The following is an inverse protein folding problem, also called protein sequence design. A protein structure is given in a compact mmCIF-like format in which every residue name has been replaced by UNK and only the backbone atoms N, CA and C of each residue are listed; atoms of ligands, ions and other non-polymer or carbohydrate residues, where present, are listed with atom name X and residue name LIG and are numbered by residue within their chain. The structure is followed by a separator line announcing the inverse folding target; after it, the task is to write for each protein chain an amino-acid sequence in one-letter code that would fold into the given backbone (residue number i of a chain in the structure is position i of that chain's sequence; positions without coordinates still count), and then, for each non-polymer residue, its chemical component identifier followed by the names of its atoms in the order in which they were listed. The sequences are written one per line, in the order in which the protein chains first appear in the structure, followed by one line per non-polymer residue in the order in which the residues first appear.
data_IF_169878226130
#
_entry.id   IF_169878226130
#
_cell.length_a   1.000
_cell.length_b   1.000
_cell.length_c   1.000
_cell.angle_alpha   90.00
_cell.angle_beta   90.00
_cell.angle_gamma   90.00
#
_symmetry.space_group_name_H-M   'P 1'
#
loop_
_entity.id
_entity.type
_entity.pdbx_description
1 polymer ?
#
# COMPACT_ATOMS: atom_id res chain seq x y z
N UNK A 1 -22.03 3.11 5.10
CA UNK A 1 -23.34 3.08 4.20
C UNK A 1 -24.52 1.95 4.61
N UNK A 2 -25.44 2.01 4.34
CA UNK A 2 -26.22 0.15 5.18
C UNK A 2 -26.34 -0.94 4.13
N UNK A 3 -26.31 -2.29 4.17
CA UNK A 3 -27.30 -2.86 3.43
C UNK A 3 -28.03 -2.75 2.91
N UNK A 4 -28.63 -2.36 1.68
CA UNK A 4 -29.99 -2.34 0.94
C UNK A 4 -31.37 -3.37 0.49
N UNK A 5 -31.87 -3.78 1.42
CA UNK A 5 -32.80 -5.05 1.06
C UNK A 5 -34.71 -4.11 0.91
N UNK A 6 -34.90 -4.53 -0.19
CA UNK A 6 -35.96 -4.53 -0.22
C UNK A 6 -36.13 -2.95 -0.47
N UNK A 7 -35.27 -1.92 -0.58
CA UNK A 7 -35.47 -0.46 -0.79
C UNK A 7 -35.09 -0.14 0.63
N UNK A 8 -34.76 -0.89 1.60
CA UNK A 8 -34.70 -0.19 2.85
C UNK A 8 -33.68 -0.65 3.36
N UNK A 9 -32.84 0.17 4.15
CA UNK A 9 -31.86 0.22 4.82
C UNK A 9 -31.34 -0.36 6.00
N UNK A 10 -30.80 -1.66 6.37
CA UNK A 10 -30.49 -2.39 7.25
C UNK A 10 -29.34 -1.92 8.03
N UNK A 11 -29.54 -1.46 9.62
CA UNK A 11 -28.37 -0.98 10.10
C UNK A 11 -28.73 -1.55 11.37
N UNK A 12 -29.24 -2.25 11.70
CA UNK A 12 -29.36 -3.33 13.18
C UNK A 12 -28.59 -4.55 13.19
N UNK A 13 -28.26 -4.84 13.74
CA UNK A 13 -27.30 -6.58 14.39
C UNK A 13 -27.70 -7.21 15.76
N UNK A 14 -28.13 -8.56 15.33
CA UNK A 14 -28.69 -9.04 16.56
C UNK A 14 -27.83 -10.67 16.10
N UNK A 15 -27.60 -11.36 17.31
CA UNK A 15 -26.96 -12.77 17.16
C UNK A 15 -27.70 -13.54 17.85
N UNK A 16 -27.87 -14.75 16.62
CA UNK A 16 -28.80 -15.25 16.84
C UNK A 16 -27.98 -17.31 17.08
N UNK A 17 -28.06 -17.26 18.23
CA UNK A 17 -27.58 -18.76 18.71
C UNK A 17 -28.56 -19.82 18.49
N UNK A 18 -28.42 -21.03 17.45
CA UNK A 18 -29.07 -21.99 17.39
C UNK A 18 -28.56 -23.61 17.29
N UNK A 19 -28.10 -24.09 18.39
CA UNK A 19 -27.61 -25.00 18.29
C UNK A 19 -25.98 -24.85 18.95
N UNK A 20 -25.35 -25.28 17.16
CA UNK A 20 -23.75 -24.70 17.36
C UNK A 20 -23.48 -23.96 16.76
N UNK A 21 -24.73 -23.91 15.35
CA UNK A 21 -24.13 -22.52 15.08
C UNK A 21 -24.88 -21.09 15.53
N UNK A 22 -24.41 -20.32 15.10
CA UNK A 22 -24.50 -19.15 14.90
C UNK A 22 -24.74 -17.87 14.13
N UNK A 23 -25.63 -17.38 14.10
CA UNK A 23 -26.15 -16.89 13.22
C UNK A 23 -26.59 -14.99 13.23
N UNK A 24 -26.42 -13.87 12.23
CA UNK A 24 -26.25 -12.55 12.61
C UNK A 24 -27.62 -12.41 11.55
N UNK A 25 -28.69 -11.96 12.36
CA UNK A 25 -29.77 -11.09 11.67
C UNK A 25 -29.85 -9.75 12.01
N UNK A 26 -29.46 -9.45 10.72
CA UNK A 26 -29.41 -7.78 10.11
C UNK A 26 -31.07 -7.06 9.51
N UNK A 27 -31.19 -6.32 10.54
CA UNK A 27 -32.92 -5.66 10.20
C UNK A 27 -32.85 -4.21 10.01
N UNK A 28 -33.90 -3.76 9.49
CA UNK A 28 -33.87 -2.09 8.97
C UNK A 28 -34.27 -1.49 10.56
N UNK A 29 -34.67 -0.06 10.79
CA UNK A 29 -34.76 0.55 12.07
C UNK A 29 -36.51 0.27 12.44
N UNK A 30 -37.33 -0.49 11.55
CA UNK A 30 -38.90 -0.55 12.03
C UNK A 30 -39.18 -2.57 11.63
N UNK A 31 -37.81 -3.36 11.80
CA UNK A 31 -38.23 -4.76 11.84
C UNK A 31 -38.87 -5.41 10.52
N UNK A 32 -39.07 -4.53 9.88
CA UNK A 32 -39.91 -4.69 8.65
C UNK A 32 -39.72 -5.69 7.82
N UNK A 33 -37.95 -5.26 7.37
CA UNK A 33 -36.91 -5.84 6.66
C UNK A 33 -35.85 -6.61 7.21
N UNK A 34 -35.11 -8.09 7.38
CA UNK A 34 -34.37 -8.62 7.67
C UNK A 34 -33.78 -9.78 6.87
N UNK A 35 -32.62 -10.11 7.02
CA UNK A 35 -32.00 -11.20 6.53
C UNK A 35 -30.98 -11.69 7.40
N UNK A 36 -30.88 -13.14 7.33
CA UNK A 36 -29.95 -13.91 8.21
C UNK A 36 -28.64 -14.20 7.53
N UNK A 37 -27.28 -14.08 8.25
CA UNK A 37 -26.29 -14.31 7.63
C UNK A 37 -25.44 -15.49 8.40
N UNK A 38 -24.96 -16.26 7.68
CA UNK A 38 -23.84 -17.51 8.28
C UNK A 38 -22.99 -16.37 9.31
N UNK A 39 -22.93 -16.94 10.77
CA UNK A 39 -21.52 -16.31 11.13
C UNK A 39 -20.58 -17.61 11.77
N UNK A 40 -19.46 -17.70 11.22
CA UNK A 40 -18.66 -18.81 11.90
C UNK A 40 -17.56 -18.60 12.70
N UNK A 41 -16.95 -17.01 13.03
CA UNK A 41 -15.96 -16.98 13.85
C UNK A 41 -16.24 -17.50 15.14
N UNK A 42 -15.51 -17.08 16.56
CA UNK A 42 -15.79 -16.99 17.74
C UNK A 42 -16.31 -15.93 18.37
N UNK A 43 -17.44 -16.41 18.85
CA UNK A 43 -18.38 -15.05 19.34
C UNK A 43 -17.20 -14.43 20.92
N UNK A 44 -17.28 -13.25 20.22
CA UNK A 44 -16.09 -12.06 21.61
C UNK A 44 -17.48 -10.86 21.88
N UNK A 45 -18.62 -11.27 22.38
CA UNK A 45 -19.47 -10.64 23.04
C UNK A 45 -19.14 -9.15 23.60
N UNK A 46 -18.19 -9.30 24.63
CA UNK A 46 -17.29 -8.03 25.07
C UNK A 46 -16.76 -6.78 24.38
N UNK A 47 -16.38 -7.38 22.94
CA UNK A 47 -16.06 -6.22 22.12
C UNK A 47 -16.87 -5.36 20.90
N UNK A 48 -16.48 -4.40 21.92
CA UNK A 48 -17.46 -3.21 20.96
C UNK A 48 -16.64 -2.62 19.01
N UNK A 49 -17.79 -2.71 18.20
CA UNK A 49 -16.93 -2.83 16.75
C UNK A 49 -16.54 -1.03 16.71
N UNK A 50 -16.83 -0.36 17.34
CA UNK A 50 -16.82 1.35 17.81
C UNK A 50 -15.33 1.75 17.66
N UNK A 51 -14.97 0.76 18.38
CA UNK A 51 -12.97 0.58 18.93
C UNK A 51 -12.31 0.68 17.54
N UNK A 52 -12.82 -0.20 16.89
CA UNK A 52 -11.83 -0.16 15.38
C UNK A 52 -12.54 0.31 14.34
N UNK A 53 -11.60 0.55 13.07
CA UNK A 53 -11.75 0.76 11.81
C UNK A 53 -11.58 -0.28 11.04
N UNK A 54 -11.85 -0.69 10.36
CA UNK A 54 -12.27 -1.32 8.76
C UNK A 54 -11.99 -0.82 7.44
N UNK A 55 -10.93 -1.37 7.08
CA UNK A 55 -10.27 -0.52 5.61
C UNK A 55 -10.21 -1.85 4.94
N UNK A 56 -11.09 -2.07 3.49
CA UNK A 56 -10.84 -2.87 2.33
C UNK A 56 -9.70 -2.66 1.48
N UNK A 57 -8.85 -3.71 1.30
CA UNK A 57 -8.04 -4.29 0.27
C UNK A 57 -8.06 -4.97 -0.84
N UNK A 58 -7.66 -5.06 -1.90
CA UNK A 58 -7.41 -5.94 -2.78
C UNK A 58 -5.54 -6.98 -3.21
N UNK A 59 -5.89 -7.92 -3.06
CA UNK A 59 -4.08 -8.27 -3.72
C UNK A 59 -4.59 -9.69 -3.93
N UNK A 60 -3.39 -9.68 -5.20
CA UNK A 60 -3.64 -10.43 -6.55
C UNK A 60 -2.73 -11.63 -5.83
N UNK A 61 -1.96 -11.36 -4.51
CA UNK A 61 -1.01 -12.38 -4.36
C UNK A 61 -1.35 -13.22 -2.91
N UNK A 62 -1.50 -12.46 -1.55
CA UNK A 62 -1.75 -12.83 -0.85
C UNK A 62 -2.82 -12.54 -0.29
N UNK A 63 -4.03 -13.64 -0.83
CA UNK A 63 -5.39 -13.75 -0.93
C UNK A 63 -5.75 -15.22 -0.23
N UNK A 64 -4.70 -16.22 0.15
CA UNK A 64 -5.52 -17.27 0.36
C UNK A 64 -5.87 -17.08 1.88
N UNK A 65 -6.75 -18.26 2.42
CA UNK A 65 -7.35 -18.03 3.65
C UNK A 65 -6.58 -18.35 4.88
N UNK A 66 -5.28 -18.63 4.17
CA UNK A 66 -4.73 -18.33 5.83
C UNK A 66 -2.99 -17.39 5.42
N UNK A 67 -3.26 -16.49 4.56
CA UNK A 67 -2.50 -15.47 4.29
C UNK A 67 -3.14 -14.70 5.47
N UNK A 68 -2.81 -14.36 6.59
CA UNK A 68 -3.47 -13.92 8.07
C UNK A 68 -2.24 -13.24 8.17
N UNK A 69 -2.01 -11.96 8.94
CA UNK A 69 -0.67 -11.14 9.51
C UNK A 69 -1.27 -9.82 10.50
N UNK A 70 -0.45 -9.86 11.41
CA UNK A 70 -0.49 -8.61 12.49
C UNK A 70 0.17 -7.49 11.51
N UNK A 71 -0.52 -6.63 11.82
CA UNK A 71 0.19 -5.43 10.94
C UNK A 71 0.78 -4.18 12.25
N UNK A 72 1.93 -4.04 12.03
CA UNK A 72 2.83 -2.94 13.09
C UNK A 72 2.93 -1.88 12.42
N UNK A 73 2.92 -0.79 13.28
CA UNK A 73 3.60 0.05 12.80
C UNK A 73 5.23 -0.03 13.47
N UNK A 74 6.56 0.44 12.04
CA UNK A 74 7.79 -0.57 12.66
C UNK A 74 8.35 0.51 13.88
N UNK A 75 8.12 1.72 13.21
CA UNK A 75 8.93 2.90 13.78
C UNK A 75 8.05 3.11 15.52
N UNK A 76 7.06 2.93 15.86
CA UNK A 76 6.45 3.06 17.42
C UNK A 76 6.47 1.83 17.31
N UNK A 77 6.72 0.53 17.19
CA UNK A 77 6.52 -1.05 17.17
C UNK A 77 5.61 -1.27 18.06
N UNK A 78 4.33 -0.54 17.54
CA UNK A 78 3.04 -1.14 18.53
C UNK A 78 2.59 -1.94 17.22
N UNK A 79 1.42 -2.96 17.29
CA UNK A 79 0.90 -3.41 16.52
C UNK A 79 -0.56 -2.91 16.55
N UNK A 80 -0.49 -2.24 15.37
CA UNK A 80 -2.34 -1.56 15.02
C UNK A 80 -3.39 -2.19 14.37
N UNK A 81 -2.92 -3.42 13.86
CA UNK A 81 -4.33 -4.28 13.48
C UNK A 81 -3.47 -5.87 13.16
N UNK A 82 -4.86 -6.38 12.52
CA UNK A 82 -4.89 -7.68 11.57
C UNK A 82 -5.11 -7.28 10.35
N UNK A 83 -4.49 -7.65 9.13
CA UNK A 83 -5.07 -8.30 7.54
C UNK A 83 -5.40 -9.44 7.18
N UNK A 84 -6.28 -9.81 6.95
CA UNK A 84 -6.77 -10.78 6.45
C UNK A 84 -7.75 -11.14 5.10
N UNK A 85 -7.96 -12.30 4.12
CA UNK A 85 -9.09 -12.28 3.57
C UNK A 85 -10.03 -12.44 3.93
N UNK A 86 -11.08 -12.08 3.17
CA UNK A 86 -12.60 -11.78 3.87
C UNK A 86 -13.06 -13.82 3.94
N UNK A 87 -12.35 -14.64 3.34
CA UNK A 87 -12.82 -16.12 2.99
C UNK A 87 -12.20 -16.68 4.32
N UNK A 88 -11.32 -16.15 5.04
CA UNK A 88 -10.62 -15.88 6.75
C UNK A 88 -12.25 -16.30 7.51
N UNK A 89 -13.13 -15.63 7.60
CA UNK A 89 -14.20 -15.34 8.19
C UNK A 89 -15.12 -16.52 7.85
N UNK A 90 -14.96 -17.27 6.78
CA UNK A 90 -15.81 -18.04 6.57
C UNK A 90 -15.16 -19.16 6.85
N UNK A 91 -13.67 -19.66 6.56
CA UNK A 91 -13.28 -20.92 6.97
C UNK A 91 -13.49 -21.68 8.51
N UNK A 92 -14.03 -22.83 7.76
CA UNK A 92 -14.07 -24.11 9.19
C UNK A 92 -12.76 -24.54 9.53
N UNK A 93 -11.50 -24.63 9.02
CA UNK A 93 -10.51 -25.11 9.04
C UNK A 93 -8.89 -24.43 8.89
N UNK A 94 -9.39 -23.22 8.96
CA UNK A 94 -8.29 -22.38 9.03
C UNK A 94 -7.22 -22.24 10.48
N UNK A 95 -5.81 -22.20 10.04
CA UNK A 95 -4.61 -22.77 10.91
C UNK A 95 -4.94 -21.55 12.25
N UNK A 96 -5.75 -20.69 12.61
CA UNK A 96 -5.77 -19.60 13.53
C UNK A 96 -7.11 -20.01 14.45
N UNK A 97 -7.70 -21.06 14.19
CA UNK A 97 -9.33 -21.15 14.97
C UNK A 97 -8.70 -21.44 16.54
N UNK A 98 -7.65 -21.60 16.96
CA UNK A 98 -7.54 -21.20 18.33
C UNK A 98 -6.90 -19.65 18.90
N UNK A 99 -6.79 -18.96 17.73
CA UNK A 99 -5.97 -17.75 18.22
C UNK A 99 -7.39 -16.53 18.85
N UNK A 100 -7.39 -16.65 19.97
CA UNK A 100 -7.78 -15.38 20.79
C UNK A 100 -8.00 -14.14 19.97
N UNK A 101 -6.60 -13.69 20.10
CA UNK A 101 -6.60 -12.55 19.63
C UNK A 101 -7.41 -12.23 18.15
N UNK A 102 -7.12 -12.75 17.12
CA UNK A 102 -7.16 -12.94 16.24
C UNK A 102 -8.87 -12.89 16.11
N UNK A 103 -9.69 -13.74 16.86
CA UNK A 103 -11.35 -13.82 17.13
C UNK A 103 -11.65 -12.68 17.13
N UNK A 104 -11.25 -11.58 18.30
CA UNK A 104 -11.81 -11.00 18.55
C UNK A 104 -11.85 -9.84 17.50
N UNK A 105 -11.02 -9.29 16.57
CA UNK A 105 -10.75 -9.06 15.39
C UNK A 105 -11.72 -9.47 14.31
N UNK A 106 -11.81 -10.84 14.02
CA UNK A 106 -12.61 -11.51 13.25
C UNK A 106 -14.16 -10.83 13.47
N UNK A 107 -14.84 -11.27 14.91
CA UNK A 107 -15.79 -10.78 15.40
C UNK A 107 -16.28 -9.26 14.34
N UNK A 108 -15.05 -8.70 15.41
CA UNK A 108 -15.55 -7.16 14.67
C UNK A 108 -15.50 -6.48 13.63
N UNK A 109 -14.82 -7.48 12.73
CA UNK A 109 -14.32 -7.25 11.14
C UNK A 109 -16.29 -8.06 10.38
N UNK A 110 -16.78 -8.76 11.14
CA UNK A 110 -18.29 -9.48 10.66
C UNK A 110 -18.74 -8.17 10.84
N UNK A 111 -19.40 -7.87 12.02
CA UNK A 111 -20.13 -6.68 12.30
C UNK A 111 -20.27 -5.19 11.36
N UNK A 112 -18.73 -4.92 11.55
CA UNK A 112 -18.21 -3.58 10.42
C UNK A 112 -18.50 -4.05 9.15
N UNK A 113 -18.68 -5.31 8.72
CA UNK A 113 -18.69 -5.34 7.19
C UNK A 113 -19.81 -5.41 6.91
N UNK A 114 -21.04 -6.04 7.99
CA UNK A 114 -22.71 -6.20 7.74
C UNK A 114 -23.31 -4.72 8.10
N UNK A 115 -22.40 -4.00 8.71
CA UNK A 115 -23.06 -2.43 8.60
C UNK A 115 -22.36 -1.71 7.97
N UNK A 116 -21.68 -2.17 6.87
CA UNK A 116 -21.45 -1.75 5.44
C UNK A 116 -20.81 -0.33 5.29
N UNK A 117 -20.42 0.27 6.47
CA UNK A 117 -19.70 1.21 6.47
C UNK A 117 -19.35 2.29 5.25
N UNK A 118 -18.69 1.73 4.07
CA UNK A 118 -17.92 1.93 2.98
C UNK A 118 -18.55 2.09 1.51
N UNK A 119 -19.41 1.18 1.19
CA UNK A 119 -20.73 1.01 0.18
C UNK A 119 -22.04 0.62 -0.21
N UNK A 120 -22.86 0.78 -0.71
CA UNK A 120 -24.41 0.50 -0.58
C UNK A 120 -24.18 -1.23 -1.18
N UNK A 121 -24.56 -1.45 -0.21
CA UNK A 121 -24.80 -3.13 -1.20
C UNK A 121 -26.32 -3.49 -1.26
N UNK A 122 -26.27 -3.39 -2.55
CA UNK A 122 -28.02 -3.82 -3.48
C UNK A 122 -28.17 -5.42 -3.15
N UNK A 123 -28.57 -6.41 -2.55
CA UNK A 123 -29.24 -7.51 -2.45
C UNK A 123 -30.24 -8.09 -3.80
N UNK A 124 -29.73 -8.52 -4.93
CA UNK A 124 -30.63 -9.01 -5.90
C UNK A 124 -31.56 -10.18 -5.97
N UNK A 125 -30.96 -10.94 -5.12
CA UNK A 125 -31.53 -12.24 -4.91
C UNK A 125 -31.72 -12.66 -3.57
N UNK A 126 -32.77 -13.09 -3.36
CA UNK A 126 -33.85 -13.34 -2.05
C UNK A 126 -33.53 -14.79 -1.92
N UNK A 127 -32.48 -15.12 -0.83
CA UNK A 127 -32.35 -16.48 0.35
C UNK A 127 -32.36 -16.36 1.59
N UNK A 128 -32.44 -17.96 1.82
CA UNK A 128 -32.99 -17.90 2.75
C UNK A 128 -31.52 -17.58 4.07
N UNK A 129 -30.62 -17.93 3.53
CA UNK A 129 -29.57 -17.59 4.44
C UNK A 129 -28.76 -17.07 3.47
N UNK A 130 -27.54 -15.71 4.17
CA UNK A 130 -26.60 -14.90 3.45
C UNK A 130 -25.36 -16.18 3.98
N UNK A 131 -24.36 -15.91 3.27
CA UNK A 131 -23.17 -15.75 3.13
C UNK A 131 -22.18 -14.45 3.51
N UNK A 132 -21.11 -13.93 4.26
CA UNK A 132 -20.86 -12.60 3.91
C UNK A 132 -19.96 -12.41 2.53
N UNK A 133 -19.83 -13.61 2.06
CA UNK A 133 -19.60 -13.44 -0.02
C UNK A 133 -20.43 -13.29 -0.65
N UNK A 134 -21.65 -13.34 -0.64
CA UNK A 134 -22.94 -12.64 -1.16
C UNK A 134 -22.91 -11.10 -1.14
N UNK A 135 -22.77 -10.54 -0.12
CA UNK A 135 -22.35 -9.06 -0.41
C UNK A 135 -20.93 -8.40 -0.90
N UNK A 136 -20.22 -9.24 -0.26
CA UNK A 136 -18.46 -8.99 -1.35
C UNK A 136 -18.01 -10.19 -2.30
N UNK A 137 -18.28 -10.04 -3.35
CA UNK A 137 -17.85 -11.05 -4.18
C UNK A 137 -16.86 -11.35 -5.08
N UNK A 138 -15.79 -10.71 -4.57
CA UNK A 138 -14.48 -10.73 -4.93
C UNK A 138 -13.34 -11.21 -3.82
N UNK A 139 -13.81 -11.11 -2.98
CA UNK A 139 -13.10 -11.80 -1.66
C UNK A 139 -12.47 -10.67 -1.26
N UNK A 140 -12.50 -9.29 -1.30
CA UNK A 140 -11.49 -8.45 -0.55
C UNK A 140 -10.83 -9.05 0.45
N UNK A 141 -9.42 -8.10 0.45
CA UNK A 141 -8.57 -8.05 1.95
C UNK A 141 -9.14 -7.54 3.15
N UNK A 142 -9.61 -7.66 4.24
CA UNK A 142 -10.00 -6.85 5.48
C UNK A 142 -8.41 -6.45 6.20
N UNK A 143 -8.47 -5.32 6.12
CA UNK A 143 -7.48 -4.82 7.31
C UNK A 143 -8.29 -4.40 8.36
N UNK A 144 -8.22 -4.74 9.81
CA UNK A 144 -9.28 -4.53 11.05
C UNK A 144 -8.10 -3.46 11.66
N UNK A 145 -8.05 -1.65 12.09
CA UNK A 145 -7.73 -1.09 12.81
C UNK A 145 -7.91 -0.97 14.68
N UNK A 146 -7.12 -1.46 15.64
CA UNK A 146 -7.59 -0.96 16.94
C UNK A 146 -7.66 0.78 17.11
N UNK A 147 -8.32 1.31 17.25
CA UNK A 147 -8.37 2.28 17.88
C UNK A 147 -7.43 3.27 18.85
N UNK A 148 -7.60 2.08 19.90
CA UNK A 148 -6.89 2.06 21.25
C UNK A 148 -5.71 2.38 20.56
N UNK A 149 -5.08 1.04 20.07
CA UNK A 149 -3.66 0.82 19.54
C UNK A 149 -3.16 2.46 18.43
N UNK A 150 -4.23 2.67 17.67
CA UNK A 150 -3.32 3.42 16.63
C UNK A 150 -3.54 5.24 17.47
N UNK A 151 -4.40 5.05 18.83
CA UNK A 151 -4.21 6.09 19.11
C UNK A 151 -2.89 6.52 20.07
N UNK A 152 -2.21 5.56 20.25
CA UNK A 152 -0.89 5.79 20.16
C UNK A 152 0.26 7.05 19.64
N UNK A 153 -0.28 6.41 18.26
CA UNK A 153 0.04 7.19 16.83
C UNK A 153 0.01 8.43 16.94
N UNK A 154 1.33 9.17 16.78
CA UNK A 154 0.65 11.09 16.82
C UNK A 154 0.03 11.12 15.02
N UNK A 155 -0.31 11.97 14.59
CA UNK A 155 -1.47 12.32 13.97
C UNK A 155 -1.89 10.86 12.56
N UNK A 156 -1.84 9.32 13.24
CA UNK A 156 -2.21 8.46 12.64
C UNK A 156 -3.52 8.54 11.51
N UNK A 157 -3.31 8.08 10.34
CA UNK A 157 -4.02 7.85 10.11
C UNK A 157 -4.15 6.96 9.11
N UNK A 158 -4.87 5.85 8.35
CA UNK A 158 -4.09 4.62 7.33
C UNK A 158 -4.06 5.10 6.62
N UNK A 159 -4.21 6.09 5.43
CA UNK A 159 -3.87 6.83 4.47
C UNK A 159 -2.35 6.22 4.32
N UNK A 160 -2.00 7.08 5.10
CA UNK A 160 -0.33 7.36 5.48
C UNK A 160 0.64 6.04 5.47
N UNK A 161 -0.31 4.65 5.57
CA UNK A 161 1.07 3.69 5.42
C UNK A 161 0.25 2.87 3.99
N UNK A 162 -0.61 3.48 3.45
CA UNK A 162 -1.18 3.17 1.77
C UNK A 162 0.23 2.11 1.20
N UNK A 163 1.08 3.51 1.02
CA UNK A 163 2.87 2.98 0.23
C UNK A 163 2.94 1.56 0.62
N UNK A 164 3.48 1.49 2.05
CA UNK A 164 3.67 0.42 2.67
C UNK A 164 3.09 -0.60 2.56
N UNK A 165 1.78 -0.63 2.68
CA UNK A 165 0.76 -1.76 2.15
C UNK A 165 1.26 -2.14 0.58
N UNK A 166 1.51 -1.17 -0.20
CA UNK A 166 1.71 -1.10 -1.88
C UNK A 166 2.85 -2.31 -1.98
N UNK A 167 3.75 -2.21 -0.82
CA UNK A 167 4.97 -2.90 -1.25
C UNK A 167 4.77 -4.59 -0.73
N UNK A 168 3.62 -4.84 -0.36
CA UNK A 168 3.20 -6.38 -0.14
C UNK A 168 1.86 -6.59 -0.88
N UNK A 169 1.88 -5.92 -2.08
CA UNK A 169 0.89 -5.99 -2.96
C UNK A 169 -0.76 -5.82 -2.89
N UNK A 170 -1.15 -5.36 -1.57
CA UNK A 170 -2.21 -4.60 -0.65
C UNK A 170 -2.56 -3.32 -1.58
N UNK A 171 -3.34 -2.93 -2.23
CA UNK A 171 -4.04 -1.83 -2.92
C UNK A 171 -5.40 -1.72 -2.10
N UNK A 172 -5.85 -0.84 -1.78
CA UNK A 172 -7.01 0.52 -1.41
C UNK A 172 -8.55 -0.01 -2.04
N UNK A 173 -8.92 -1.16 -1.78
CA UNK A 173 -10.21 -1.18 -2.91
C UNK A 173 -11.10 -0.13 -3.29
N UNK A 174 -11.27 -0.26 -4.19
CA UNK A 174 -12.36 1.20 -5.08
C UNK A 174 -12.73 0.52 -6.75
N UNK A 175 -13.45 1.57 -7.16
CA UNK A 175 -14.01 1.02 -8.23
C UNK A 175 -12.80 0.73 -9.61
N UNK A 176 -11.63 0.65 -9.68
CA UNK A 176 -10.52 0.62 -9.99
C UNK A 176 -9.88 -0.93 -9.81
N UNK A 177 -10.13 -1.78 -10.55
CA UNK A 177 -9.51 -3.44 -10.46
C UNK A 177 -8.23 -3.05 -10.28
N UNK A 178 -7.71 -4.20 -9.09
CA UNK A 178 -6.20 -4.94 -9.01
C UNK A 178 -6.02 -5.58 -10.50
N UNK A 179 -5.19 -4.97 -11.53
CA UNK A 179 -4.90 -5.75 -12.80
C UNK A 179 -3.25 -5.98 -12.74
N UNK A 180 -2.88 -5.60 -11.69
CA UNK A 180 -1.20 -6.38 -11.13
C UNK A 180 -1.08 -7.46 -11.13
N UNK A 181 0.02 -7.84 -11.85
CA UNK A 181 0.53 -9.58 -11.63
C UNK A 181 2.17 -9.54 -12.02
N UNK A 182 2.89 -9.39 -10.99
CA UNK A 182 4.23 -9.60 -10.98
C UNK A 182 4.21 -11.12 -11.29
N UNK A 183 4.88 -11.26 -12.41
CA UNK A 183 5.74 -12.85 -12.86
C UNK A 183 6.70 -13.60 -12.04
N UNK A 184 6.85 -12.63 -10.68
CA UNK A 184 7.64 -13.47 -9.87
C UNK A 184 6.41 -13.72 -8.49
N UNK A 185 5.93 -14.24 -8.99
CA UNK A 185 4.54 -13.86 -7.91
C UNK A 185 4.68 -15.39 -6.67
N UNK A 186 4.88 -16.36 -7.50
CA UNK A 186 5.23 -17.57 -6.39
C UNK A 186 6.88 -17.58 -5.40
N UNK A 187 7.72 -16.62 -6.39
CA UNK A 187 8.38 -16.40 -5.00
C UNK A 187 8.65 -15.26 -3.60
N UNK A 188 7.21 -14.38 -4.52
CA UNK A 188 6.93 -13.36 -3.44
C UNK A 188 6.07 -13.79 -2.65
N UNK A 189 4.89 -14.41 -3.10
CA UNK A 189 4.19 -15.14 -1.69
C UNK A 189 5.16 -16.42 -0.90
N UNK A 190 6.11 -17.32 -1.45
CA UNK A 190 7.01 -17.83 -0.81
C UNK A 190 7.64 -17.39 0.70
N UNK A 191 8.01 -16.26 0.25
CA UNK A 191 8.52 -15.24 0.82
C UNK A 191 7.71 -14.42 2.11
N UNK A 192 6.50 -14.46 2.01
CA UNK A 192 5.76 -14.07 3.09
C UNK A 192 4.88 -14.61 3.73
N UNK A 193 4.37 -15.92 2.79
CA UNK A 193 3.37 -17.20 3.77
C UNK A 193 4.07 -17.87 4.98
N UNK A 194 3.39 -17.76 6.10
CA UNK A 194 4.19 -18.16 7.06
C UNK A 194 4.31 -17.48 8.16
N UNK A 195 4.95 -16.24 7.56
CA UNK A 195 5.18 -15.43 8.17
C UNK A 195 4.06 -14.35 9.65
N UNK A 196 3.85 -13.97 10.78
CA UNK A 196 2.99 -13.73 11.48
C UNK A 196 2.80 -12.28 11.30
N UNK A 197 3.79 -11.45 11.04
CA UNK A 197 3.70 -9.91 11.26
C UNK A 197 4.05 -8.99 10.15
N UNK A 198 4.36 -8.05 9.42
CA UNK A 198 4.16 -7.08 8.44
C UNK A 198 4.52 -5.70 9.11
N UNK A 199 5.73 -5.29 8.76
CA UNK A 199 6.07 -3.98 9.44
C UNK A 199 5.97 -3.10 8.58
N UNK A 200 5.39 -1.73 8.87
CA UNK A 200 5.10 -0.88 7.95
C UNK A 200 5.18 0.29 8.08
N UNK A 201 5.84 1.04 7.71
CA UNK A 201 5.87 2.35 7.91
C UNK A 201 4.91 3.79 7.26
N UNK A 202 5.09 4.66 8.42
CA UNK A 202 4.41 5.88 8.04
C UNK A 202 4.81 6.71 7.16
N UNK A 203 4.15 6.62 6.11
CA UNK A 203 4.90 7.79 4.86
C UNK A 203 4.98 9.42 5.69
N UNK A 204 6.27 9.18 4.93
CA UNK A 204 6.74 11.44 5.76
C UNK A 204 6.09 12.07 4.89
N UNK A 205 4.80 11.59 4.18
CA UNK A 205 4.41 12.19 3.20
C UNK A 205 2.72 12.02 3.61
N UNK A 206 2.08 13.24 3.39
CA UNK A 206 0.50 13.03 3.50
C UNK A 206 -0.32 12.89 2.05
N UNK A 207 -0.39 11.33 1.62
CA UNK A 207 -1.01 11.11 0.40
C UNK A 207 -1.97 11.98 -0.05
N UNK A 208 -2.54 12.29 0.91
CA UNK A 208 -4.45 12.94 0.42
C UNK A 208 -3.74 14.77 -0.07
N UNK A 209 -2.54 15.23 0.26
CA UNK A 209 -2.36 16.47 0.41
C UNK A 209 -1.68 16.72 -0.79
N UNK A 210 -1.80 15.47 -1.67
CA UNK A 210 -1.58 15.72 -3.35
C UNK A 210 -2.61 14.80 -4.45
N UNK A 211 -3.24 15.55 -5.38
CA UNK A 211 -4.10 14.51 -6.31
C UNK A 211 -3.44 13.20 -7.00
N UNK A 212 -1.51 13.71 -7.04
CA UNK A 212 -0.95 12.96 -7.95
C UNK A 212 -0.90 11.44 -6.93
N UNK A 213 -0.48 11.79 -5.78
CA UNK A 213 0.03 10.57 -4.71
C UNK A 213 -1.31 9.97 -4.42
N UNK A 214 -2.35 10.54 -4.54
CA UNK A 214 -3.83 9.53 -3.90
C UNK A 214 -4.11 8.90 -5.38
N UNK A 215 -4.20 9.65 -6.71
CA UNK A 215 -4.34 8.25 -7.50
C UNK A 215 -3.15 7.65 -8.19
N UNK A 216 -1.63 7.67 -7.82
CA UNK A 216 -1.11 6.98 -7.68
C UNK A 216 -1.30 5.76 -7.39
N UNK A 217 -1.08 5.68 -5.58
CA UNK A 217 -1.52 4.73 -5.47
C UNK A 217 -3.10 4.06 -4.64
N UNK A 218 -3.87 4.63 -5.68
CA UNK A 218 -5.84 4.32 -4.94
C UNK A 218 -5.89 3.49 -7.49
N UNK A 219 -5.35 3.95 -8.08
CA UNK A 219 -5.43 3.80 -9.11
C UNK A 219 -4.35 3.16 -9.95
N UNK A 220 -3.17 4.37 -10.21
CA UNK A 220 -2.19 3.93 -11.30
C UNK A 220 -1.19 2.59 -11.09
N UNK A 221 -0.76 2.59 -9.85
CA UNK A 221 0.07 1.34 -9.72
C UNK A 221 -1.02 -0.02 -9.74
N UNK A 222 -1.83 0.11 -9.54
CA UNK A 222 -2.91 -1.29 -9.48
C UNK A 222 -3.32 -1.36 -10.69
N UNK A 223 -3.87 -0.39 -11.96
CA UNK A 223 -4.33 -1.18 -12.67
C UNK A 223 -3.77 -0.68 -14.20
N UNK A 224 -2.35 -0.06 -14.03
CA UNK A 224 -1.64 0.23 -15.38
C UNK A 224 -0.99 -1.01 -15.51
N UNK A 225 -1.07 -1.90 -16.82
CA UNK A 225 -0.50 -3.08 -17.11
C UNK A 225 1.24 -2.73 -18.02
N UNK A 226 0.67 -1.73 -18.81
CA UNK A 226 2.02 -1.64 -19.47
C UNK A 226 3.43 -0.91 -18.67
N UNK A 227 4.27 -1.98 -19.04
CA UNK A 227 5.68 -1.77 -17.96
C UNK A 227 6.23 0.17 -18.53
N UNK A 228 6.39 0.52 -19.36
CA UNK A 228 6.27 1.83 -19.91
C UNK A 228 5.58 2.89 -19.09
N UNK A 229 4.26 2.92 -19.17
CA UNK A 229 3.64 3.44 -18.64
C UNK A 229 4.24 3.98 -17.09
N UNK A 230 4.04 2.55 -16.71
CA UNK A 230 4.43 2.52 -15.23
C UNK A 230 5.74 3.02 -14.90
N UNK A 231 6.60 3.09 -15.91
CA UNK A 231 7.45 3.25 -15.70
C UNK A 231 8.01 5.34 -15.64
N UNK A 232 7.00 5.65 -16.52
CA UNK A 232 6.89 7.10 -16.58
C UNK A 232 6.59 7.77 -15.46
N UNK A 233 5.01 6.84 -15.02
CA UNK A 233 4.97 7.60 -13.58
C UNK A 233 5.48 7.30 -12.41
N UNK A 234 6.32 6.13 -12.25
CA UNK A 234 7.41 6.30 -11.28
C UNK A 234 8.20 7.05 -10.88
N UNK A 235 8.83 7.22 -12.53
CA UNK A 235 10.17 8.57 -12.74
C UNK A 235 9.26 10.04 -12.28
N UNK A 236 7.90 10.76 -12.39
CA UNK A 236 7.62 11.68 -12.32
C UNK A 236 7.52 11.49 -10.34
N UNK A 237 7.40 10.92 -9.94
CA UNK A 237 7.23 10.84 -8.36
C UNK A 237 9.15 11.14 -8.02
N UNK A 238 10.07 10.38 -9.04
CA UNK A 238 11.24 11.26 -8.72
C UNK A 238 11.30 12.65 -8.69
N UNK A 239 10.99 12.87 -10.08
CA UNK A 239 11.15 14.74 -10.51
C UNK A 239 10.18 15.75 -9.63
N UNK A 240 9.14 15.05 -8.87
CA UNK A 240 8.47 15.75 -7.63
C UNK A 240 9.54 15.50 -6.63
N UNK A 241 9.90 14.74 -6.17
CA UNK A 241 10.79 14.59 -5.18
C UNK A 241 12.07 15.19 -5.31
N UNK A 242 12.52 15.67 -6.58
CA UNK A 242 13.67 16.68 -7.09
C UNK A 242 12.93 18.05 -6.77
N UNK A 243 12.13 18.36 -6.88
CA UNK A 243 11.18 19.53 -7.10
C UNK A 243 11.59 20.02 -5.83
N UNK A 244 10.78 19.41 -4.47
CA UNK A 244 10.91 19.45 -3.46
C UNK A 244 12.09 19.75 -2.53
N UNK A 245 12.89 18.64 -2.96
CA UNK A 245 14.63 18.86 -2.70
C UNK A 245 14.95 20.05 -3.66
N UNK A 246 14.65 20.62 -4.72
CA UNK A 246 15.27 21.70 -5.05
C UNK A 246 14.66 22.84 -4.24
N UNK A 247 13.66 23.31 -3.83
CA UNK A 247 13.03 24.22 -3.05
C UNK A 247 13.67 24.49 -1.43
N UNK A 248 13.88 23.10 -0.68
CA UNK A 248 14.25 23.14 0.43
C UNK A 248 16.13 23.85 0.92
N UNK A 249 17.11 22.98 -0.34
CA UNK A 249 17.89 23.41 -1.09
C UNK A 249 18.87 24.93 -0.93
N UNK A 250 18.24 25.48 -2.32
CA UNK A 250 17.78 26.32 -2.72
C UNK A 250 17.72 27.84 -1.67
N UNK A 251 16.50 27.43 -0.60
CA UNK A 251 16.21 28.42 0.35
C UNK A 251 17.45 28.79 1.36
N UNK A 252 17.75 27.43 1.81
CA UNK A 252 19.23 27.31 2.52
C UNK A 252 20.17 27.88 2.19
N UNK A 253 20.83 27.86 0.68
CA UNK A 253 21.62 28.39 0.05
C UNK A 253 21.46 30.46 0.08
N UNK A 254 20.40 30.39 0.09
CA UNK A 254 20.10 32.26 0.00
C UNK A 254 20.21 32.02 1.18
N UNK A 255 19.68 32.15 2.58
CA UNK A 255 20.20 31.91 3.77
C UNK A 255 21.76 32.31 3.85
N UNK A 256 22.64 30.79 3.82
CA UNK A 256 23.75 31.42 3.90
C UNK A 256 24.72 31.82 3.36
N UNK A 257 24.27 32.60 1.88
CA UNK A 257 24.86 33.68 1.13
C UNK A 257 24.21 34.90 1.80
N UNK A 258 22.97 35.60 2.34
CA UNK A 258 22.28 36.34 2.96
C UNK A 258 23.58 37.03 4.34
N UNK A 259 23.24 35.87 4.77
CA UNK A 259 24.24 35.87 6.26
C UNK A 259 26.02 35.87 6.12
N UNK A 260 26.32 36.15 4.92
CA UNK A 260 27.79 35.88 4.75
C UNK A 260 28.46 34.90 5.00
N UNK A 261 27.94 33.63 5.03
CA UNK A 261 28.46 32.26 5.47
C UNK A 261 29.17 31.62 4.05
N UNK A 262 28.29 32.14 3.10
CA UNK A 262 29.44 31.54 1.58
C UNK A 262 29.15 32.75 0.76
N UNK A 263 30.16 32.63 -0.02
CA UNK A 263 31.18 33.76 -1.34
C UNK A 263 29.72 33.78 -2.46
N UNK A 264 29.72 34.94 -3.24
CA UNK A 264 28.95 34.90 -4.64
C UNK A 264 29.51 34.01 -5.44
N UNK A 265 30.67 33.61 -5.55
CA UNK A 265 30.90 32.36 -6.44
C UNK A 265 30.83 30.95 -6.13
N UNK A 266 31.06 31.04 -4.48
CA UNK A 266 30.38 29.53 -4.49
C UNK A 266 28.54 29.30 -4.30
N UNK A 267 28.10 30.27 -4.41
CA UNK A 267 26.65 30.31 -4.12
C UNK A 267 26.74 29.78 -5.50
N UNK A 268 26.93 30.38 -6.77
CA UNK A 268 26.81 30.07 -8.22
C UNK A 268 27.01 28.74 -8.50
N UNK A 269 28.26 28.49 -7.92
CA UNK A 269 28.31 26.86 -8.50
C UNK A 269 27.41 25.95 -7.77
N UNK A 270 27.10 25.96 -6.20
CA UNK A 270 25.97 25.40 -5.66
C UNK A 270 24.76 25.61 -6.57
N UNK A 271 23.89 26.95 -6.83
CA UNK A 271 22.83 26.46 -7.92
C UNK A 271 22.87 25.59 -8.79
N UNK A 272 24.24 26.24 -9.65
CA UNK A 272 24.43 25.01 -10.99
C UNK A 272 24.59 23.64 -10.68
N UNK A 273 24.77 22.99 -9.80
CA UNK A 273 25.26 21.87 -9.42
C UNK A 273 23.24 21.24 -8.93
N UNK A 274 22.62 21.90 -8.25
CA UNK A 274 21.48 21.47 -7.60
C UNK A 274 20.59 21.59 -8.68
N UNK A 275 20.87 22.23 -10.03
CA UNK A 275 19.75 22.60 -11.50
C UNK A 275 20.35 20.87 -11.92
N UNK A 276 21.42 20.22 -11.56
CA UNK A 276 21.57 18.88 -12.09
C UNK A 276 21.11 17.72 -11.90
N UNK A 277 19.95 17.36 -12.33
CA UNK A 277 19.02 16.22 -12.30
C UNK A 277 19.53 14.74 -11.72
N UNK A 278 20.69 14.68 -12.28
CA UNK A 278 21.50 13.52 -12.38
C UNK A 278 22.15 13.54 -10.50
N UNK A 279 22.92 14.41 -10.18
CA UNK A 279 23.25 14.72 -9.01
C UNK A 279 22.19 14.34 -8.00
N UNK A 280 20.95 15.17 -8.04
CA UNK A 280 20.08 15.29 -7.07
C UNK A 280 19.27 13.32 -6.70
N UNK A 281 19.59 13.30 -8.17
CA UNK A 281 18.73 11.45 -8.12
C UNK A 281 19.93 10.60 -7.16
N UNK A 282 21.03 11.00 -7.63
CA UNK A 282 22.30 10.54 -6.43
C UNK A 282 22.28 10.70 -4.88
N UNK A 283 22.29 12.06 -4.83
CA UNK A 283 21.83 12.70 -3.21
C UNK A 283 20.61 11.93 -2.36
N UNK A 284 19.55 11.96 -3.53
CA UNK A 284 18.32 11.38 -2.99
C UNK A 284 18.23 9.67 -2.46
N UNK A 285 18.66 9.12 -3.31
CA UNK A 285 19.00 7.25 -2.86
C UNK A 285 20.39 7.09 -2.17
N UNK A 286 21.27 7.73 -2.24
CA UNK A 286 22.50 7.95 -1.02
C UNK A 286 21.95 8.12 0.10
N UNK A 287 20.78 9.14 0.24
CA UNK A 287 20.63 9.27 1.54
C UNK A 287 19.73 8.64 2.12
N UNK A 288 18.67 7.79 1.46
CA UNK A 288 17.97 6.34 1.72
C UNK A 288 18.93 5.48 2.05
N UNK A 289 19.87 4.95 1.61
CA UNK A 289 20.70 4.23 1.51
C UNK A 289 21.83 4.39 3.20
N UNK A 290 21.90 5.86 3.59
CA UNK A 290 22.97 5.71 4.91
C UNK A 290 22.13 5.59 6.08
N UNK A 291 20.63 6.14 5.58
CA UNK A 291 19.66 6.17 6.72
C UNK A 291 19.12 4.50 7.07
N UNK A 292 20.16 3.31 6.86
CA UNK A 292 19.74 2.02 6.96
C UNK A 292 18.30 1.70 6.48
N UNK A 293 17.76 2.20 5.67
CA UNK A 293 16.54 1.72 5.07
C UNK A 293 16.35 -0.01 4.89
N UNK A 294 15.50 -0.51 5.44
CA UNK A 294 15.35 -1.63 4.65
C UNK A 294 15.18 -1.42 3.08
N UNK A 295 16.63 -1.69 2.67
CA UNK A 295 16.83 -1.37 1.22
C UNK A 295 16.91 -2.12 0.60
N UNK A 296 16.08 -2.97 -0.04
CA UNK A 296 15.97 -4.17 -0.49
C UNK A 296 15.63 -3.94 -1.79
N UNK A 297 16.53 -3.27 -2.65
CA UNK A 297 16.47 -3.38 -3.97
C UNK A 297 18.23 -3.75 -4.24
N UNK A 298 18.21 -4.92 -4.16
CA UNK A 298 19.66 -5.68 -5.00
C UNK A 298 19.17 -5.88 -6.16
N UNK A 299 18.19 -6.27 -6.99
CA UNK A 299 18.14 -6.34 -8.60
C UNK A 299 18.05 -5.21 -9.08
N UNK A 300 17.88 -4.25 -8.69
CA UNK A 300 17.78 -2.93 -9.51
C UNK A 300 18.99 -2.36 -10.21
N UNK A 301 20.28 -2.43 -9.38
CA UNK A 301 21.55 -2.24 -9.50
C UNK A 301 21.80 -3.27 -10.50
N UNK A 302 21.46 -4.80 -10.36
CA UNK A 302 21.81 -5.68 -11.53
C UNK A 302 21.48 -5.12 -12.85
N UNK A 303 19.73 -4.81 -12.69
CA UNK A 303 19.00 -4.93 -14.11
C UNK A 303 19.36 -4.08 -14.81
N UNK A 304 19.78 -2.72 -14.10
CA UNK A 304 20.03 -1.52 -14.47
C UNK A 304 21.53 -1.85 -15.62
N UNK A 305 22.62 -2.16 -15.04
CA UNK A 305 24.03 -2.54 -15.46
C UNK A 305 23.82 -3.41 -16.54
N UNK A 306 22.58 -4.36 -16.80
CA UNK A 306 22.59 -5.39 -17.68
C UNK A 306 22.19 -4.57 -18.78
N UNK A 307 21.16 -4.20 -18.60
CA UNK A 307 20.26 -3.37 -19.92
C UNK A 307 21.50 -1.94 -20.42
N UNK A 308 22.03 -1.44 -19.36
CA UNK A 308 22.84 -0.27 -20.00
C UNK A 308 24.31 -1.06 -20.82
N UNK A 309 25.03 -2.41 -20.80
CA UNK A 309 25.65 -3.02 -21.01
C UNK A 309 25.37 -3.45 -22.84
N UNK A 310 24.38 -3.91 -22.58
CA UNK A 310 23.55 -4.86 -23.94
C UNK A 310 23.33 -3.23 -24.98
N UNK A 311 23.19 -1.96 -24.76
CA UNK A 311 23.04 -0.83 -24.96
C UNK A 311 24.35 0.33 -25.48
N UNK A 312 25.73 -0.96 -24.68
CA UNK A 312 26.57 0.35 -25.33
C UNK A 312 27.35 1.26 -24.31
N UNK A 313 26.33 1.61 -23.09
CA UNK A 313 26.29 2.52 -22.52
C UNK A 313 27.72 2.29 -21.26
N UNK A 314 28.22 3.25 -20.63
CA UNK A 314 29.36 3.64 -19.54
C UNK A 314 28.33 3.17 -18.31
N UNK A 315 28.80 2.18 -17.61
CA UNK A 315 28.61 1.57 -16.32
C UNK A 315 29.03 2.41 -15.41
N UNK A 316 28.11 3.02 -14.13
CA UNK A 316 28.40 3.79 -13.42
C UNK A 316 27.99 3.54 -12.14
N UNK A 317 29.11 3.77 -10.87
CA UNK A 317 29.05 3.35 -9.73
C UNK A 317 27.74 3.47 -8.74
N UNK A 318 27.19 4.59 -8.57
CA UNK A 318 26.22 4.86 -8.00
C UNK A 318 24.72 3.95 -8.44
N UNK A 319 23.65 3.70 -7.75
CA UNK A 319 22.31 3.30 -8.28
C UNK A 319 21.36 4.87 -8.90
N UNK A 320 22.05 5.84 -8.35
CA UNK A 320 20.89 6.87 -8.81
C UNK A 320 21.61 7.26 -10.46
N UNK A 321 22.85 7.41 -10.80
CA UNK A 321 23.30 7.33 -12.40
C UNK A 321 23.01 6.75 -12.73
N UNK A 322 22.50 5.06 -12.47
CA UNK A 322 21.97 3.88 -13.33
C UNK A 322 20.73 4.58 -13.38
N UNK A 323 19.83 4.73 -12.52
CA UNK A 323 18.24 4.93 -13.21
C UNK A 323 18.18 6.39 -13.80
N UNK A 324 19.25 7.42 -14.03
CA UNK A 324 18.96 8.42 -14.58
C UNK A 324 19.54 7.69 -16.03
N UNK A 325 20.45 6.89 -16.14
CA UNK A 325 21.03 6.40 -17.78
C UNK A 325 19.68 5.81 -18.10
N UNK A 326 19.39 4.53 -17.58
CA UNK A 326 18.27 3.60 -17.98
C UNK A 326 17.11 4.82 -18.47
N UNK A 327 16.62 5.76 -17.31
CA UNK A 327 15.69 6.57 -17.88
C UNK A 327 16.09 7.53 -18.98
N UNK A 328 17.15 7.97 -19.54
CA UNK A 328 17.65 8.00 -20.56
C UNK A 328 17.05 7.25 -21.92
N UNK A 329 17.56 6.11 -21.48
CA UNK A 329 17.39 5.18 -23.03
C UNK A 329 16.05 4.88 -22.98
N UNK A 330 15.07 4.58 -21.87
CA UNK A 330 13.90 4.39 -22.16
C UNK A 330 12.96 5.89 -22.68
N UNK A 331 13.37 7.08 -22.18
CA UNK A 331 12.43 8.06 -22.97
C UNK A 331 13.42 8.27 -24.39
N UNK A 332 14.63 8.67 -24.90
CA UNK A 332 15.19 9.24 -25.59
C UNK A 332 15.95 8.36 -26.65
N UNK A 333 16.01 6.70 -26.36
CA UNK A 333 16.39 5.43 -27.51
C UNK A 333 15.39 4.50 -27.35
N UNK A 334 14.27 4.88 -26.96
CA UNK A 334 13.46 3.44 -26.91
C UNK A 334 13.38 2.33 -28.02
N UNK A 335 13.52 2.98 -29.47
CA UNK A 335 13.24 2.48 -30.63
C UNK A 335 14.52 1.50 -30.79
N UNK A 336 15.57 1.69 -30.14
CA UNK A 336 16.80 0.62 -30.15
C UNK A 336 16.43 -0.11 -29.37
N UNK A 337 15.68 -0.49 -28.27
CA UNK A 337 15.11 -1.35 -27.36
C UNK A 337 14.81 -3.12 -27.72
N UNK A 338 15.36 -4.00 -27.46
CA UNK A 338 14.92 -4.93 -28.40
C UNK A 338 13.66 -6.20 -27.48
N UNK A 339 12.84 -6.54 -28.04
CA UNK A 339 11.84 -7.84 -27.86
C UNK A 339 12.55 -8.56 -26.20
N UNK A 340 13.50 -8.72 -26.26
CA UNK A 340 14.51 -9.83 -25.54
C UNK A 340 14.72 -8.81 -24.11
N UNK A 341 14.60 -7.66 -24.13
CA UNK A 341 15.13 -6.57 -23.19
C UNK A 341 13.86 -6.03 -22.63
N UNK A 342 12.74 -6.66 -23.23
CA UNK A 342 11.30 -6.52 -22.32
C UNK A 342 11.59 -6.60 -21.01
N UNK A 343 11.77 -8.13 -20.87
CA UNK A 343 11.84 -8.49 -19.46
C UNK A 343 12.28 -8.00 -18.73
N UNK A 344 13.75 -7.41 -18.78
CA UNK A 344 14.57 -6.67 -17.97
C UNK A 344 13.79 -5.44 -17.32
N UNK A 345 13.52 -4.50 -18.72
CA UNK A 345 12.53 -3.01 -18.45
C UNK A 345 11.50 -3.19 -17.45
N UNK A 346 10.35 -4.50 -17.44
CA UNK A 346 9.49 -4.57 -16.64
C UNK A 346 9.90 -5.08 -15.23
N UNK A 347 11.31 -5.91 -14.96
CA UNK A 347 12.22 -6.36 -13.74
C UNK A 347 12.38 -4.96 -13.13
N UNK A 348 12.90 -3.89 -13.81
CA UNK A 348 13.77 -2.41 -13.32
C UNK A 348 12.24 -1.61 -12.97
N UNK A 349 10.80 -2.00 -14.11
CA UNK A 349 10.08 -0.80 -13.50
C UNK A 349 9.27 -1.35 -12.52
N UNK A 350 9.43 -2.93 -11.44
CA UNK A 350 8.91 -3.04 -10.51
C UNK A 350 10.11 -2.97 -9.38
N UNK A 351 11.48 -2.87 -9.79
CA UNK A 351 12.23 -2.75 -8.30
C UNK A 351 12.24 -0.90 -8.34
N UNK A 352 12.09 0.01 -9.34
CA UNK A 352 11.69 1.19 -9.29
C UNK A 352 10.07 1.96 -8.59
N UNK A 353 9.42 0.99 -8.48
CA UNK A 353 8.05 1.52 -7.74
C UNK A 353 8.52 1.28 -6.31
N UNK A 354 9.25 -0.23 -5.62
CA UNK A 354 9.75 -0.50 -4.50
C UNK A 354 10.31 0.64 -4.60
N UNK A 355 11.27 1.17 -5.27
CA UNK A 355 12.36 2.35 -4.42
C UNK A 355 11.56 3.72 -4.13
N UNK A 356 10.60 3.82 -5.27
CA UNK A 356 10.22 5.05 -5.18
C UNK A 356 9.09 5.16 -4.01
N UNK A 357 8.42 3.76 -3.33
CA UNK A 357 7.55 3.73 -2.38
C UNK A 357 8.50 4.13 -1.01
N UNK A 358 9.94 3.59 -1.24
CA UNK A 358 10.88 3.87 -0.27
C UNK A 358 10.90 5.61 -0.05
N UNK A 359 10.99 6.21 -1.22
CA UNK A 359 11.65 7.38 -1.17
C UNK A 359 10.15 8.39 -0.59
N UNK A 360 8.86 7.82 -1.18
CA UNK A 360 7.80 8.60 -0.09
C UNK A 360 7.81 7.82 0.78
N UNK A 361 8.08 6.73 1.69
CA UNK A 361 8.35 6.57 2.84
C UNK A 361 9.25 7.16 3.64
N UNK A 362 10.41 7.97 3.50
CA UNK A 362 11.47 7.28 3.89
C UNK A 362 12.25 8.86 3.58
N UNK A 363 12.27 9.31 2.40
CA UNK A 363 12.90 10.66 2.27
C UNK A 363 12.66 11.70 2.42
N UNK A 364 13.42 12.75 3.56
CA UNK A 364 12.67 13.99 3.56
C UNK A 364 13.94 15.22 3.31
N UNK A 365 13.46 16.08 2.37
CA UNK A 365 14.26 17.16 2.01
C UNK A 365 15.45 17.19 3.08
N UNK A 366 14.31 17.91 4.21
CA UNK A 366 14.96 18.70 5.20
C UNK A 366 16.38 17.95 6.05
N UNK A 367 16.34 16.82 6.22
CA UNK A 367 16.97 15.83 7.19
C UNK A 367 18.12 15.29 6.12
N UNK A 368 18.35 15.64 4.68
CA UNK A 368 19.12 15.37 3.27
C UNK A 368 19.71 16.11 2.63
N UNK A 369 19.86 17.33 3.22
CA UNK A 369 20.46 18.62 2.82
C UNK A 369 22.26 18.44 2.98
#
# INVERSE_FOLDING_TARGET
MPIYYKGMALSNLEFIKQDINVFVKVYDTKEQNEIIVEYRPVLEEDFNYENFQLVLFENNYLNAENDVFQIYDKEEKIRIGWIFPLSNLEGKENDFIDNTFLNRYKYVAFQLLLLAKEKNIILKEIKEEYSISDFYPNNPIVLILSNENTSEIEDFSPENYIPSLSKYGYYKHNDFKNQLTLRSKNNFCLKFRGKEKLNLFKSQRDLNSDRFFTELFSKHLKSLEHHLVRFHILYQIIEYILTERFDVVFNKLIGEYNENNILKNDFIEKINELGKERVNIRKVVDCLKQKQCDFEVVDLERDCKDLLIAHNKKIKNSLGDLIYDVRNLIVHNYRDIEDSEIEVIENITHELELLTINIIEKYCPKQCV
#
